data_IF_020485806605
#
_entry.id   IF_020485806605
#
_cell.length_a   1.000
_cell.length_b   1.000
_cell.length_c   1.000
_cell.angle_alpha   90.00
_cell.angle_beta   90.00
_cell.angle_gamma   90.00
#
_symmetry.space_group_name_H-M   'P 1'
#
loop_
_entity.id
_entity.type
_entity.pdbx_description
1 polymer ?
#
# COMPACT_ATOMS: atom_id res chain seq x y z
N UNK A 1 -21.30 -16.49 -23.49
CA UNK A 1 -20.53 -15.14 -23.27
C UNK A 1 -18.63 -15.38 -23.24
N UNK A 2 -18.11 -14.63 -24.12
CA UNK A 2 -16.80 -14.82 -23.81
C UNK A 2 -16.06 -14.03 -23.02
N UNK A 3 -15.20 -14.09 -21.91
CA UNK A 3 -14.81 -13.13 -21.17
C UNK A 3 -13.56 -13.23 -21.27
N UNK A 4 -12.68 -11.80 -21.57
CA UNK A 4 -11.32 -11.86 -21.00
C UNK A 4 -10.73 -11.11 -19.49
N UNK A 5 -10.30 -11.89 -19.38
CA UNK A 5 -8.93 -11.10 -18.23
C UNK A 5 -7.95 -10.60 -18.52
N UNK A 6 -7.02 -9.44 -18.17
CA UNK A 6 -6.24 -8.87 -18.40
C UNK A 6 -5.49 -8.84 -16.89
N UNK A 7 -4.30 -9.57 -16.78
CA UNK A 7 -3.94 -9.96 -15.57
C UNK A 7 -4.36 -11.05 -15.02
N UNK A 8 -2.89 -12.03 -14.57
CA UNK A 8 -2.83 -13.02 -13.82
C UNK A 8 -2.98 -12.74 -12.15
N UNK A 9 -3.19 -11.44 -11.69
CA UNK A 9 -3.47 -10.92 -10.47
C UNK A 9 -4.22 -11.48 -9.24
N UNK A 10 -3.86 -11.23 -8.16
CA UNK A 10 -5.27 -11.75 -7.09
C UNK A 10 -6.23 -10.99 -7.60
N UNK A 11 -6.86 -9.63 -8.08
CA UNK A 11 -7.83 -9.17 -8.44
C UNK A 11 -8.82 -9.87 -9.62
N UNK A 12 -7.75 -9.96 -10.73
CA UNK A 12 -8.15 -10.66 -11.77
C UNK A 12 -8.64 -12.59 -11.76
N UNK A 13 -7.72 -13.55 -10.71
CA UNK A 13 -8.07 -14.65 -10.51
C UNK A 13 -9.40 -14.44 -9.62
N UNK A 14 -9.26 -13.54 -9.07
CA UNK A 14 -10.85 -13.62 -8.04
C UNK A 14 -12.11 -13.42 -9.19
N UNK A 15 -11.48 -12.36 -10.19
CA UNK A 15 -12.51 -11.82 -10.64
C UNK A 15 -13.23 -13.56 -11.75
N UNK A 16 -12.41 -14.10 -12.23
CA UNK A 16 -12.46 -14.99 -13.21
C UNK A 16 -13.00 -16.20 -12.38
N UNK A 17 -12.66 -16.56 -11.12
CA UNK A 17 -13.15 -17.75 -10.26
C UNK A 17 -14.69 -17.14 -10.49
N UNK A 18 -14.89 -16.24 -10.12
CA UNK A 18 -16.40 -16.06 -9.45
C UNK A 18 -17.30 -15.24 -10.69
N UNK A 19 -16.61 -15.18 -12.19
CA UNK A 19 -17.25 -14.92 -13.68
C UNK A 19 -17.80 -15.99 -13.75
N UNK A 20 -17.21 -16.90 -13.94
CA UNK A 20 -17.07 -18.90 -14.45
C UNK A 20 -18.37 -19.20 -14.05
N UNK A 21 -19.45 -19.59 -15.33
CA UNK A 21 -20.20 -20.81 -14.93
C UNK A 21 -20.17 -21.35 -16.54
N UNK A 22 -21.61 -22.29 -16.62
CA UNK A 22 -21.49 -23.10 -17.50
C UNK A 22 -21.69 -22.22 -19.22
N UNK A 23 -21.91 -20.88 -19.00
CA UNK A 23 -22.37 -20.08 -20.03
C UNK A 23 -21.16 -19.59 -20.02
N UNK A 24 -20.49 -19.25 -19.79
CA UNK A 24 -19.43 -18.50 -19.66
C UNK A 24 -17.88 -19.15 -20.61
N UNK A 25 -17.47 -18.84 -20.75
CA UNK A 25 -15.77 -19.06 -21.60
C UNK A 25 -15.01 -17.68 -20.80
N UNK A 26 -14.25 -18.15 -19.89
CA UNK A 26 -13.24 -17.25 -19.50
C UNK A 26 -12.14 -17.47 -19.67
N UNK A 27 -11.28 -16.54 -20.02
CA UNK A 27 -9.91 -16.82 -20.53
C UNK A 27 -9.09 -15.61 -20.02
N UNK A 28 -8.15 -15.46 -19.04
CA UNK A 28 -7.41 -14.86 -18.04
C UNK A 28 -5.75 -14.77 -19.70
N UNK A 29 -5.35 -13.45 -19.97
CA UNK A 29 -4.31 -12.67 -20.32
C UNK A 29 -3.73 -12.66 -19.56
N UNK A 30 -2.21 -13.28 -19.22
CA UNK A 30 -0.99 -12.44 -18.47
C UNK A 30 0.32 -12.59 -19.29
N UNK A 31 1.00 -11.73 -19.35
CA UNK A 31 2.37 -10.96 -20.23
C UNK A 31 3.49 -11.89 -19.32
N UNK A 32 3.20 -12.60 -18.01
CA UNK A 32 4.36 -13.03 -17.69
C UNK A 32 3.93 -14.46 -18.02
N UNK A 33 5.41 -14.91 -17.47
CA UNK A 33 5.75 -16.95 -17.51
C UNK A 33 5.04 -17.54 -16.41
N UNK A 34 4.40 -16.77 -15.26
CA UNK A 34 3.57 -17.36 -14.43
C UNK A 34 2.64 -16.29 -13.86
N UNK A 35 1.59 -16.81 -13.41
CA UNK A 35 0.69 -15.85 -12.79
C UNK A 35 1.39 -15.18 -11.13
N UNK A 36 0.50 -14.51 -10.87
CA UNK A 36 0.35 -14.38 -8.85
C UNK A 36 2.15 -13.56 -8.65
N UNK A 37 2.86 -12.62 -9.65
CA UNK A 37 4.06 -12.75 -9.12
C UNK A 37 4.05 -11.67 -8.36
N UNK A 38 3.59 -10.58 -7.88
CA UNK A 38 3.35 -9.69 -7.11
C UNK A 38 3.05 -10.34 -6.07
N UNK A 39 1.89 -10.95 -5.84
CA UNK A 39 1.19 -11.74 -4.50
C UNK A 39 2.22 -12.26 -3.97
N UNK A 40 3.12 -13.12 -4.76
CA UNK A 40 4.32 -13.65 -4.01
C UNK A 40 5.11 -13.14 -2.97
N UNK A 41 5.53 -11.42 -3.34
CA UNK A 41 5.93 -10.74 -2.52
C UNK A 41 5.69 -10.20 -1.29
N UNK A 42 3.70 -10.58 -1.24
CA UNK A 42 3.52 -9.57 -0.02
C UNK A 42 3.85 -10.26 1.38
N UNK A 43 3.62 -9.24 1.95
CA UNK A 43 3.98 -9.69 3.19
C UNK A 43 5.67 -10.78 3.66
N UNK A 44 6.58 -9.92 2.83
CA UNK A 44 7.77 -10.91 2.95
C UNK A 44 7.72 -12.01 2.38
N UNK A 45 7.08 -12.70 1.91
CA UNK A 45 6.66 -14.14 0.74
C UNK A 45 5.42 -15.01 2.24
N UNK A 46 5.00 -14.42 3.00
CA UNK A 46 3.96 -14.72 3.76
C UNK A 46 2.31 -14.25 3.80
N UNK A 47 2.14 -13.49 2.83
CA UNK A 47 1.02 -12.86 2.23
C UNK A 47 -0.31 -12.80 3.26
N UNK A 48 0.22 -11.46 3.40
CA UNK A 48 -0.79 -10.85 4.36
C UNK A 48 -1.86 -10.22 3.70
N UNK A 49 -3.12 -11.32 3.74
CA UNK A 49 -3.76 -11.16 2.58
C UNK A 49 -5.40 -10.30 2.99
N UNK A 50 -5.23 -9.59 4.28
CA UNK A 50 -6.60 -9.74 5.11
C UNK A 50 -6.35 -8.66 6.17
N UNK A 51 -7.16 -7.67 6.20
CA UNK A 51 -7.07 -6.98 7.64
C UNK A 51 -8.61 -7.49 8.60
N UNK A 52 -8.65 -7.42 9.82
CA UNK A 52 -9.86 -7.64 10.62
C UNK A 52 -10.51 -6.37 10.70
N UNK A 53 -9.72 -5.07 10.63
CA UNK A 53 -10.04 -3.72 10.74
C UNK A 53 -10.49 -3.39 9.57
N UNK A 54 -10.59 -3.91 8.33
CA UNK A 54 -11.23 -3.33 7.47
C UNK A 54 -11.93 -2.46 7.38
N UNK A 55 -11.75 -0.88 6.98
CA UNK A 55 -12.50 0.09 7.02
C UNK A 55 -12.09 1.50 5.74
N UNK A 56 -13.43 2.21 5.96
CA UNK A 56 -13.08 3.05 4.19
C UNK A 56 -11.51 3.59 4.93
N UNK A 57 -11.65 4.29 6.58
CA UNK A 57 -11.12 5.24 6.54
C UNK A 57 -9.05 4.86 6.79
N UNK A 58 -9.01 3.57 6.57
CA UNK A 58 -8.00 2.68 6.22
C UNK A 58 -7.73 2.73 4.53
N UNK A 59 -8.12 3.50 3.64
CA UNK A 59 -8.44 3.79 2.23
C UNK A 59 -8.28 5.21 2.35
N UNK A 60 -7.02 5.62 0.78
CA UNK A 60 -7.33 6.86 0.22
C UNK A 60 -7.53 6.93 -1.48
N UNK A 61 -8.14 8.26 -1.74
CA UNK A 61 -8.24 7.99 -2.84
C UNK A 61 -8.30 9.79 -3.27
N UNK A 62 -8.67 10.24 -4.74
CA UNK A 62 -9.07 11.75 -5.30
C UNK A 62 -10.84 11.30 -4.84
N UNK A 63 -10.80 10.72 -4.15
CA UNK A 63 -12.76 10.79 -4.24
C UNK A 63 -12.96 9.63 -2.75
N UNK A 64 -12.75 10.04 -1.64
CA UNK A 64 -12.64 9.77 -0.37
C UNK A 64 -14.62 8.96 0.03
N UNK A 65 -14.89 9.83 -0.42
CA UNK A 65 -16.43 9.48 -0.07
C UNK A 65 -17.15 8.36 -0.77
N UNK A 66 -16.34 8.14 -1.73
CA UNK A 66 -17.05 6.84 -2.38
C UNK A 66 -16.47 5.43 -2.51
N UNK A 67 -15.50 5.18 -1.44
CA UNK A 67 -14.49 4.30 -1.10
C UNK A 67 -15.85 2.92 -0.02
N UNK A 68 -16.91 3.81 0.59
CA UNK A 68 -17.27 2.73 1.45
C UNK A 68 -18.53 2.30 0.66
N UNK A 69 -18.39 2.31 -0.61
CA UNK A 69 -19.37 1.76 -1.80
C UNK A 69 -18.87 0.49 -2.12
N UNK A 70 -17.58 0.43 -2.07
CA UNK A 70 -16.21 -0.98 -2.27
C UNK A 70 -16.17 -1.46 -0.87
N UNK A 71 -15.46 -0.42 -0.06
CA UNK A 71 -15.05 -1.30 1.65
C UNK A 71 -16.15 -0.60 2.26
N UNK A 72 -16.87 -1.86 2.29
CA UNK A 72 -17.58 -2.71 3.71
C UNK A 72 -17.81 -3.40 4.00
N UNK A 73 -18.57 -4.02 5.48
CA UNK A 73 -18.49 -4.70 6.47
C UNK A 73 -19.54 -6.13 5.44
N UNK A 74 -20.12 -5.60 4.59
CA UNK A 74 -21.48 -6.77 3.61
C UNK A 74 -19.56 -7.14 2.55
N UNK A 75 -19.25 -6.43 1.59
CA UNK A 75 -18.38 -6.94 1.04
C UNK A 75 -17.08 -7.93 1.90
N UNK A 76 -16.48 -7.09 2.75
CA UNK A 76 -15.69 -7.90 3.76
C UNK A 76 -16.03 -9.38 3.93
N UNK A 77 -16.85 -9.49 4.76
CA UNK A 77 -17.54 -10.78 5.27
C UNK A 77 -17.84 -11.47 3.94
N UNK A 78 -18.21 -11.52 2.42
CA UNK A 78 -18.25 -11.94 1.49
C UNK A 78 -16.84 -12.38 1.21
N UNK A 79 -16.13 -11.45 0.66
CA UNK A 79 -14.58 -11.92 0.49
C UNK A 79 -14.06 -12.89 1.17
N UNK A 80 -13.93 -12.71 2.83
CA UNK A 80 -13.73 -14.02 3.82
C UNK A 80 -14.44 -15.09 3.23
N UNK A 81 -15.51 -15.05 2.88
CA UNK A 81 -16.26 -16.56 2.52
C UNK A 81 -15.87 -17.21 1.91
N UNK A 82 -15.95 -16.44 0.58
CA UNK A 82 -15.09 -16.54 -0.57
C UNK A 82 -13.59 -17.33 -0.74
N UNK A 83 -12.88 -16.49 0.39
CA UNK A 83 -11.46 -16.91 0.29
C UNK A 83 -11.49 -18.31 1.56
N UNK A 84 -12.39 -18.43 2.13
CA UNK A 84 -13.09 -19.70 2.77
C UNK A 84 -13.19 -20.91 1.93
N UNK A 85 -13.79 -20.77 1.15
CA UNK A 85 -14.27 -21.70 0.17
C UNK A 85 -13.14 -22.13 -0.83
N UNK A 86 -12.21 -21.58 -1.10
CA UNK A 86 -11.18 -21.46 -2.03
C UNK A 86 -10.38 -22.60 -1.00
N UNK A 87 -10.46 -22.59 0.28
CA UNK A 87 -9.39 -23.30 0.97
C UNK A 87 -8.18 -22.84 2.43
N UNK A 88 -8.22 -21.26 1.43
CA UNK A 88 -7.48 -20.44 2.34
C UNK A 88 -7.74 -20.28 3.91
N UNK A 89 -7.19 -21.03 4.51
CA UNK A 89 -7.40 -21.11 6.28
C UNK A 89 -6.27 -20.14 6.71
N UNK A 90 -7.21 -18.90 7.53
CA UNK A 90 -6.49 -18.00 8.38
C UNK A 90 -5.70 -17.92 9.55
N UNK A 91 -4.35 -17.75 9.90
CA UNK A 91 -3.89 -17.40 11.07
C UNK A 91 -3.40 -15.83 11.03
N UNK A 92 -4.78 -15.59 12.12
CA UNK A 92 -4.64 -13.97 12.59
C UNK A 92 -3.84 -13.63 13.72
N UNK A 93 -2.80 -12.70 13.68
CA UNK A 93 -2.12 -12.30 14.23
C UNK A 93 -2.46 -10.59 14.35
N UNK A 94 -2.54 -9.93 15.62
CA UNK A 94 -2.52 -8.56 15.77
C UNK A 94 -3.70 -7.95 14.62
N UNK A 95 -4.26 -8.80 14.06
CA UNK A 95 -6.07 -8.49 13.42
C UNK A 95 -5.24 -8.87 11.80
N UNK A 96 -4.03 -8.81 11.60
CA UNK A 96 -3.50 -9.28 10.05
C UNK A 96 -4.02 -10.44 9.80
N UNK A 97 -4.36 -10.91 8.64
CA UNK A 97 -4.50 -11.95 8.15
C UNK A 97 -3.26 -13.19 7.23
N UNK A 98 -2.75 -14.13 7.91
CA UNK A 98 -1.85 -15.03 6.69
C UNK A 98 -2.57 -15.90 6.67
N UNK A 99 -2.07 -16.75 5.41
CA UNK A 99 -2.38 -18.13 5.48
C UNK A 99 -1.53 -19.05 6.40
N UNK A 100 -2.48 -20.13 7.25
CA UNK A 100 -1.77 -20.67 8.53
C UNK A 100 -0.24 -21.06 8.28
N UNK A 101 0.08 -21.71 6.79
CA UNK A 101 1.12 -21.97 6.55
C UNK A 101 2.12 -20.97 6.59
N UNK A 102 2.21 -19.55 6.66
CA UNK A 102 3.00 -18.78 6.24
C UNK A 102 3.60 -18.04 4.94
N UNK A 103 2.65 -18.74 3.88
CA UNK A 103 3.15 -18.96 2.45
C UNK A 103 2.16 -18.57 1.47
N UNK A 104 2.88 -17.25 0.95
CA UNK A 104 2.09 -16.53 -0.35
C UNK A 104 2.04 -17.61 -1.00
N UNK A 105 2.68 -18.73 -1.95
CA UNK A 105 2.63 -19.85 -3.07
C UNK A 105 1.32 -20.75 -2.20
N UNK A 106 1.35 -20.78 -0.64
CA UNK A 106 0.06 -21.68 -0.87
C UNK A 106 -1.96 -21.39 -1.25
N UNK A 107 -1.62 -19.62 -0.78
CA UNK A 107 -2.53 -18.67 -1.81
C UNK A 107 -2.53 -18.87 -2.86
N UNK A 108 -1.79 -18.46 -3.70
CA UNK A 108 -1.97 -18.76 -4.97
C UNK A 108 -1.81 -19.71 -5.88
N UNK A 109 -1.19 -20.94 -5.07
CA UNK A 109 -1.81 -22.16 -5.79
C UNK A 109 -3.42 -22.79 -5.40
N UNK A 110 -3.81 -22.33 -4.23
CA UNK A 110 -5.26 -22.83 -4.18
C UNK A 110 -6.41 -21.83 -5.13
N UNK A 111 -5.81 -20.77 -5.30
CA UNK A 111 -6.27 -19.71 -6.53
C UNK A 111 -6.32 -20.10 -7.81
N UNK A 112 -4.67 -20.63 -8.34
CA UNK A 112 -4.98 -21.90 -9.45
C UNK A 112 -5.73 -22.99 -9.57
N UNK A 113 -5.37 -23.98 -8.49
CA UNK A 113 -6.25 -24.59 -8.57
C UNK A 113 -7.93 -24.57 -8.70
N UNK A 114 -8.18 -23.83 -8.53
CA UNK A 114 -9.96 -23.39 -8.30
C UNK A 114 -10.13 -23.06 -9.73
N UNK A 115 -9.41 -22.42 -10.53
CA UNK A 115 -9.35 -21.59 -11.98
C UNK A 115 -9.25 -23.06 -12.77
N UNK A 116 -8.52 -23.74 -12.30
CA UNK A 116 -8.02 -25.04 -13.49
C UNK A 116 -9.54 -26.17 -13.53
N UNK A 117 -9.99 -26.15 -11.92
CA UNK A 117 -10.99 -26.87 -11.53
C UNK A 117 -13.10 -26.09 -12.23
N UNK A 118 -12.66 -24.87 -12.53
CA UNK A 118 -13.86 -24.20 -12.99
C UNK A 118 -13.34 -24.51 -14.71
N UNK A 119 -12.09 -24.95 -15.22
CA UNK A 119 -11.89 -24.84 -16.69
C UNK A 119 -11.56 -23.47 -17.11
N UNK A 120 -10.97 -22.27 -16.46
CA UNK A 120 -10.52 -21.44 -16.98
C UNK A 120 -9.13 -21.60 -17.38
N UNK A 121 -9.31 -20.80 -18.69
CA UNK A 121 -7.46 -20.57 -19.39
C UNK A 121 -6.91 -19.56 -18.79
N UNK A 122 -5.25 -20.08 -18.74
CA UNK A 122 -4.56 -18.35 -18.44
C UNK A 122 -3.89 -18.80 -19.87
N UNK A 123 -3.39 -17.20 -20.44
CA UNK A 123 -2.64 -17.79 -21.42
C UNK A 123 -1.44 -16.46 -20.97
N UNK A 124 -0.64 -17.38 -20.49
CA UNK A 124 0.82 -17.07 -20.68
C UNK A 124 1.82 -16.12 -21.45
N UNK A 125 2.66 -15.12 -21.21
CA UNK A 125 3.25 -14.74 -22.24
C UNK A 125 2.82 -14.00 -23.02
N UNK A 126 1.52 -13.50 -22.97
CA UNK A 126 1.18 -12.71 -24.02
C UNK A 126 0.72 -11.43 -23.26
N UNK A 127 1.68 -10.16 -23.99
CA UNK A 127 1.55 -8.87 -23.89
C UNK A 127 0.19 -8.44 -24.67
N UNK A 128 -0.35 -7.20 -23.53
CA UNK A 128 -1.71 -6.71 -24.52
C UNK A 128 -1.20 -5.67 -25.02
N UNK A 129 -0.84 -4.87 -25.88
CA UNK A 129 -0.53 -3.48 -26.50
C UNK A 129 -1.44 -3.31 -27.32
N UNK A 130 -2.78 -3.41 -27.78
CA UNK A 130 -3.96 -2.93 -28.13
C UNK A 130 -5.28 -3.62 -27.69
N UNK A 131 -6.41 -2.82 -27.69
CA UNK A 131 -7.48 -3.16 -27.28
C UNK A 131 -8.34 -2.09 -28.06
N UNK A 132 -9.42 -3.11 -29.17
CA UNK A 132 -10.53 -1.80 -29.73
C UNK A 132 -11.67 -2.22 -29.28
N UNK A 133 -12.75 -1.64 -29.86
CA UNK A 133 -14.37 -1.94 -29.36
C UNK A 133 -15.00 -2.26 -30.68
N UNK A 134 -15.15 -2.71 -31.29
CA UNK A 134 -15.73 -3.11 -32.26
C UNK A 134 -17.46 -4.22 -32.30
N UNK A 135 -18.50 -3.52 -33.06
CA UNK A 135 -20.06 -4.18 -33.04
C UNK A 135 -20.02 -4.68 -31.54
N UNK A 136 -19.88 -4.16 -30.59
CA UNK A 136 -19.93 -4.42 -29.06
C UNK A 136 -19.02 -5.75 -28.82
N UNK A 137 -17.68 -6.26 -29.47
CA UNK A 137 -17.11 -6.88 -28.99
C UNK A 137 -15.63 -6.25 -28.55
N UNK A 138 -14.81 -6.25 -28.02
CA UNK A 138 -13.62 -6.16 -27.44
C UNK A 138 -12.65 -7.12 -28.87
N UNK A 139 -11.50 -6.53 -29.11
CA UNK A 139 -10.37 -6.83 -29.53
C UNK A 139 -8.77 -6.96 -29.32
N UNK A 140 -8.47 -7.71 -28.89
CA UNK A 140 -7.18 -7.63 -28.11
C UNK A 140 -6.24 -8.05 -28.96
N UNK A 141 -4.56 -7.26 -29.16
CA UNK A 141 -4.13 -7.36 -29.96
C UNK A 141 -4.06 -8.01 -31.42
N UNK A 142 -5.59 -7.58 -31.74
CA UNK A 142 -6.27 -8.06 -33.30
C UNK A 142 -6.18 -9.63 -33.44
N UNK A 143 -6.13 -10.59 -32.08
CA UNK A 143 -5.86 -11.71 -31.90
C UNK A 143 -7.45 -12.44 -31.21
N UNK A 144 -7.72 -11.88 -30.33
CA UNK A 144 -8.58 -12.46 -29.50
C UNK A 144 -9.55 -11.47 -29.27
N UNK A 145 -11.18 -12.08 -29.18
CA UNK A 145 -12.22 -11.18 -29.20
C UNK A 145 -13.16 -11.61 -28.28
N UNK A 146 -13.99 -10.85 -27.15
CA UNK A 146 -14.66 -11.00 -26.70
C UNK A 146 -15.99 -10.31 -25.75
N UNK A 147 -17.04 -10.87 -25.18
CA UNK A 147 -17.97 -9.61 -25.24
C UNK A 147 -18.15 -9.08 -24.05
N UNK A 148 -17.05 -9.47 -22.99
CA UNK A 148 -17.05 -8.50 -22.02
C UNK A 148 -15.39 -8.52 -21.89
N UNK A 149 -14.62 -7.52 -21.13
CA UNK A 149 -13.34 -7.07 -21.29
C UNK A 149 -12.92 -6.87 -19.51
N UNK A 150 -11.79 -7.33 -18.98
CA UNK A 150 -11.88 -6.68 -17.78
C UNK A 150 -10.06 -6.71 -17.21
N UNK A 151 -10.23 -5.41 -16.76
CA UNK A 151 -8.79 -5.02 -17.13
C UNK A 151 -8.63 -4.68 -15.27
N UNK A 152 -7.44 -5.76 -15.10
CA UNK A 152 -6.93 -6.38 -13.78
C UNK A 152 -5.33 -6.17 -13.86
N UNK A 153 -4.54 -5.13 -14.30
CA UNK A 153 -3.14 -5.42 -14.86
C UNK A 153 -2.72 -4.32 -13.49
N UNK A 154 -3.18 -3.80 -12.30
CA UNK A 154 -2.39 -2.90 -11.55
C UNK A 154 -2.09 -1.83 -12.12
N UNK A 155 -0.88 -1.03 -11.28
CA UNK A 155 -0.82 0.63 -12.16
C UNK A 155 0.98 0.44 -11.74
N UNK A 156 1.75 0.56 -11.21
CA UNK A 156 3.51 0.81 -11.64
C UNK A 156 4.24 0.28 -10.00
N UNK A 157 3.60 -0.02 -9.27
CA UNK A 157 4.57 -0.38 -8.33
C UNK A 157 4.92 -1.86 -8.41
N UNK A 158 6.09 -2.58 -8.06
CA UNK A 158 6.55 -3.37 -8.39
C UNK A 158 6.94 -4.02 -9.80
N UNK A 159 7.79 -3.01 -10.47
CA UNK A 159 7.37 -3.29 -12.17
C UNK A 159 7.75 -4.58 -12.50
N UNK A 160 8.94 -4.71 -11.84
CA UNK A 160 9.63 -6.10 -12.21
C UNK A 160 8.50 -7.42 -12.37
N UNK A 161 7.11 -6.84 -11.52
CA UNK A 161 6.53 -8.42 -11.68
C UNK A 161 5.04 -8.13 -12.44
N UNK A 162 5.33 -7.31 -13.63
CA UNK A 162 4.59 -6.62 -14.28
C UNK A 162 3.72 -5.79 -14.61
N UNK A 163 3.48 -5.35 -13.39
CA UNK A 163 2.60 -3.94 -13.31
C UNK A 163 3.30 -2.85 -13.57
N UNK A 164 3.21 -1.96 -14.57
CA UNK A 164 4.26 -1.43 -15.54
C UNK A 164 2.88 -0.38 -15.74
N UNK A 165 1.98 -0.18 -15.64
CA UNK A 165 0.49 0.64 -16.48
C UNK A 165 0.73 1.08 -17.79
N UNK A 166 1.28 0.16 -18.37
CA UNK A 166 1.46 0.33 -20.35
C UNK A 166 0.18 0.16 -20.48
N UNK A 167 -1.13 -0.18 -20.04
CA UNK A 167 -2.88 0.06 -20.66
C UNK A 167 -3.27 0.89 -20.44
N UNK A 168 -2.87 1.98 -19.61
CA UNK A 168 -3.21 2.84 -19.24
C UNK A 168 -3.38 4.18 -20.27
N UNK A 169 -2.39 4.56 -21.11
CA UNK A 169 -2.99 5.02 -22.37
C UNK A 169 -3.55 4.44 -23.40
N UNK A 170 -4.42 3.68 -23.21
CA UNK A 170 -5.34 2.92 -24.25
C UNK A 170 -6.82 3.06 -23.05
N UNK A 171 -6.96 2.86 -21.62
CA UNK A 171 -7.92 3.60 -21.11
C UNK A 171 -8.61 4.91 -21.15
N UNK A 172 -7.20 5.66 -21.06
CA UNK A 172 -7.29 7.18 -21.72
C UNK A 172 -8.42 7.14 -23.03
N UNK A 173 -7.60 6.40 -23.76
CA UNK A 173 -8.51 6.70 -25.29
C UNK A 173 -9.59 6.11 -25.46
N UNK A 174 -10.21 5.30 -24.28
CA UNK A 174 -11.69 4.88 -23.39
C UNK A 174 -12.89 6.31 -23.03
N UNK A 175 -12.13 7.15 -22.99
CA UNK A 175 -12.25 8.86 -22.65
C UNK A 175 -12.09 8.69 -21.13
N UNK A 176 -11.46 7.28 -20.11
CA UNK A 176 -11.40 7.75 -18.57
C UNK A 176 -10.07 8.53 -18.57
N UNK A 177 -10.55 9.31 -17.41
CA UNK A 177 -9.68 10.34 -16.25
C UNK A 177 -8.86 9.07 -15.71
N UNK A 178 -7.44 9.39 -15.56
CA UNK A 178 -6.39 8.25 -14.59
C UNK A 178 -6.02 9.75 -13.58
N UNK A 179 -6.19 9.19 -12.87
CA UNK A 179 -5.70 10.27 -11.63
C UNK A 179 -4.15 10.27 -11.28
N UNK A 180 -3.04 11.04 -11.24
CA UNK A 180 -1.73 11.37 -11.47
C UNK A 180 -1.02 9.79 -10.85
N UNK A 181 -0.31 8.99 -10.88
CA UNK A 181 0.38 7.75 -10.31
C UNK A 181 1.47 7.85 -9.75
N UNK A 182 1.31 7.94 -8.36
CA UNK A 182 2.55 8.36 -7.38
C UNK A 182 3.22 6.97 -6.66
N UNK A 183 4.47 6.79 -6.48
CA UNK A 183 4.42 5.96 -5.40
C UNK A 183 4.14 5.71 -3.98
N UNK A 184 3.52 4.60 -3.48
CA UNK A 184 3.13 4.68 -2.05
C UNK A 184 3.39 3.64 -1.22
N UNK A 185 3.34 3.69 0.06
CA UNK A 185 3.98 2.78 1.11
C UNK A 185 5.02 2.41 0.28
N UNK A 186 6.18 3.34 0.43
CA UNK A 186 7.40 3.53 -0.15
C UNK A 186 8.35 3.88 1.06
N UNK A 187 9.86 4.17 1.06
CA UNK A 187 10.78 4.61 1.75
C UNK A 187 11.08 6.28 0.74
N UNK A 188 11.22 7.05 1.77
CA UNK A 188 11.66 8.54 1.07
C UNK A 188 12.99 9.01 1.84
N UNK A 189 13.58 9.27 0.62
CA UNK A 189 15.09 10.13 0.78
C UNK A 189 14.92 11.44 1.66
N UNK A 190 15.40 11.06 2.46
CA UNK A 190 15.60 12.80 3.22
C UNK A 190 17.53 12.84 3.94
N UNK A 191 17.40 14.12 4.24
CA UNK A 191 18.57 14.71 5.00
C UNK A 191 19.01 14.04 6.50
N UNK A 192 19.41 13.21 6.54
CA UNK A 192 19.36 12.15 7.87
C UNK A 192 20.97 12.35 7.93
N UNK A 193 21.19 12.05 9.39
CA UNK A 193 22.40 11.98 9.70
C UNK A 193 22.91 10.53 9.14
N UNK A 194 24.48 10.55 8.59
CA UNK A 194 24.89 8.89 8.44
C UNK A 194 24.76 7.94 9.11
N UNK A 195 25.15 8.32 10.90
CA UNK A 195 25.28 7.65 11.89
C UNK A 195 23.99 6.84 12.35
N UNK A 196 23.28 7.40 11.81
CA UNK A 196 21.86 7.00 12.18
C UNK A 196 21.20 5.95 11.68
N UNK A 197 21.83 5.67 10.23
CA UNK A 197 21.62 4.42 9.49
C UNK A 197 21.66 2.75 10.14
N UNK A 198 20.71 1.74 9.89
CA UNK A 198 20.40 0.87 10.33
C UNK A 198 19.42 0.76 12.06
N UNK A 199 19.21 2.42 12.88
CA UNK A 199 18.53 2.36 13.50
C UNK A 199 17.48 2.05 13.04
N UNK A 200 16.58 1.66 14.12
CA UNK A 200 15.11 1.34 13.89
C UNK A 200 14.60 1.60 15.66
N UNK A 201 13.31 2.10 15.38
CA UNK A 201 12.83 2.70 17.03
C UNK A 201 11.44 3.10 16.68
N UNK A 202 10.51 2.62 18.08
CA UNK A 202 8.88 2.99 17.89
C UNK A 202 9.23 4.74 18.22
N UNK A 203 8.91 5.32 17.26
CA UNK A 203 8.40 6.86 17.44
C UNK A 203 7.23 7.21 16.79
N UNK A 204 7.00 8.43 16.86
CA UNK A 204 5.88 9.34 16.62
C UNK A 204 6.30 10.53 15.56
N UNK A 205 5.47 10.24 14.11
CA UNK A 205 6.05 11.17 13.13
C UNK A 205 5.68 11.89 12.50
N UNK A 206 5.42 13.15 12.01
CA UNK A 206 4.31 14.18 12.16
C UNK A 206 4.72 15.00 10.70
N UNK A 207 4.17 13.98 9.10
CA UNK A 207 4.07 15.48 8.02
C UNK A 207 4.17 17.07 7.87
N UNK A 208 4.55 17.76 7.69
CA UNK A 208 4.34 18.64 7.45
C UNK A 208 4.65 19.37 5.57
N UNK A 209 3.62 19.98 5.10
CA UNK A 209 3.90 20.58 4.02
C UNK A 209 3.79 21.56 3.80
N UNK A 210 4.94 22.67 3.30
CA UNK A 210 4.78 24.06 3.41
C UNK A 210 4.16 24.70 4.91
N UNK A 211 5.07 23.98 6.11
CA UNK A 211 4.98 24.33 7.20
C UNK A 211 3.75 24.49 7.70
N UNK A 212 2.64 23.39 6.87
CA UNK A 212 1.36 23.10 7.53
C UNK A 212 1.43 21.53 7.67
N UNK A 213 0.53 21.18 8.90
CA UNK A 213 0.16 19.94 9.49
C UNK A 213 -0.27 19.54 8.60
N UNK A 214 0.15 17.96 8.08
CA UNK A 214 -0.90 17.18 7.34
C UNK A 214 -1.63 15.84 7.84
N UNK A 215 -0.35 14.96 8.71
CA UNK A 215 -1.01 13.59 9.06
C UNK A 215 0.20 13.41 10.15
N UNK A 216 -0.19 12.57 11.43
CA UNK A 216 0.76 12.02 12.29
C UNK A 216 0.54 10.39 12.14
N UNK A 217 1.58 9.58 12.21
CA UNK A 217 1.58 8.02 12.10
C UNK A 217 2.76 7.89 13.76
N UNK A 218 2.38 6.66 14.01
CA UNK A 218 2.68 6.02 15.35
C UNK A 218 3.03 4.43 15.50
N UNK A 219 4.34 4.13 15.59
CA UNK A 219 5.08 3.21 15.54
C UNK A 219 6.41 2.86 15.16
N UNK A 220 6.71 2.12 14.22
CA UNK A 220 8.42 1.36 14.07
C UNK A 220 9.07 2.18 12.83
N UNK A 221 10.42 2.96 13.03
CA UNK A 221 10.74 3.97 12.36
C UNK A 221 12.36 3.60 11.93
N UNK A 222 12.66 3.27 10.92
CA UNK A 222 13.62 2.93 10.24
C UNK A 222 14.46 4.00 9.47
N UNK A 223 15.80 4.25 9.89
CA UNK A 223 16.87 5.40 9.42
C UNK A 223 17.77 4.00 8.68
N UNK A 224 17.69 4.70 7.64
CA UNK A 224 18.45 4.04 6.48
C UNK A 224 19.70 4.78 5.66
N UNK A 225 20.38 4.83 4.78
CA UNK A 225 21.48 5.71 4.35
C UNK A 225 21.23 7.02 3.27
N UNK A 226 20.01 6.39 2.88
CA UNK A 226 19.62 7.55 2.34
C UNK A 226 17.99 8.21 2.53
N UNK A 227 17.97 8.14 3.81
CA UNK A 227 16.27 8.25 4.69
C UNK A 227 15.63 7.46 5.26
N UNK A 228 14.35 7.54 5.47
CA UNK A 228 13.57 6.95 6.40
C UNK A 228 12.83 5.69 5.01
N UNK A 229 12.38 4.88 6.37
CA UNK A 229 11.50 3.82 6.19
C UNK A 229 10.92 3.54 7.80
N UNK A 230 10.26 2.19 7.41
CA UNK A 230 9.24 1.37 9.00
C UNK A 230 8.06 1.74 8.18
N UNK A 231 6.74 0.79 8.91
CA UNK A 231 5.50 0.98 8.99
C UNK A 231 4.83 2.44 8.79
N UNK A 232 5.42 3.43 10.20
CA UNK A 232 4.35 4.83 9.95
C UNK A 232 5.05 5.40 9.04
N UNK A 233 6.00 5.44 8.62
CA UNK A 233 6.59 6.06 7.67
C UNK A 233 6.05 6.30 6.26
N UNK A 234 5.85 4.74 5.40
CA UNK A 234 5.25 4.15 4.68
C UNK A 234 3.95 4.56 4.54
N UNK A 235 3.14 4.27 5.34
CA UNK A 235 1.73 5.04 6.08
C UNK A 235 1.45 6.40 5.38
N UNK A 236 2.50 7.09 5.31
CA UNK A 236 2.26 8.93 5.40
C UNK A 236 3.18 8.88 3.83
N UNK A 237 3.62 7.86 3.30
CA UNK A 237 4.70 8.24 2.05
C UNK A 237 3.72 8.45 0.78
N UNK A 238 2.64 7.90 0.95
CA UNK A 238 1.12 8.32 -0.60
C UNK A 238 0.98 10.35 -0.44
N UNK A 239 0.96 10.86 1.23
CA UNK A 239 1.11 11.98 1.07
C UNK A 239 1.77 12.77 0.76
N UNK A 240 3.24 12.21 0.96
CA UNK A 240 4.67 12.95 0.44
C UNK A 240 5.01 12.61 -0.59
N UNK A 241 4.64 11.97 -1.46
CA UNK A 241 4.44 11.57 -2.96
C UNK A 241 3.42 12.74 -3.49
N UNK A 242 2.42 12.84 -3.11
CA UNK A 242 1.03 13.72 -3.54
C UNK A 242 1.88 15.17 -3.14
N UNK A 243 2.74 15.79 -2.16
CA UNK A 243 2.88 16.92 -1.78
C UNK A 243 4.27 17.25 -2.39
N UNK A 244 5.42 16.00 -3.05
CA UNK A 244 6.14 16.45 -3.60
C UNK A 244 6.18 16.57 -5.24
N UNK A 245 4.26 15.66 -5.71
CA UNK A 245 4.36 15.86 -7.28
C UNK A 245 4.10 17.68 -7.21
N UNK A 246 3.16 18.11 -6.46
CA UNK A 246 2.42 19.35 -6.26
C UNK A 246 3.33 20.00 -6.36
N UNK A 247 4.72 20.15 -6.13
CA UNK A 247 5.96 20.96 -5.69
C UNK A 247 6.08 21.58 -4.68
N UNK A 248 5.48 20.98 -3.33
CA UNK A 248 5.57 21.78 -1.79
C UNK A 248 6.54 20.64 -1.34
N UNK A 249 7.38 21.68 -0.31
CA UNK A 249 8.19 21.48 0.79
C UNK A 249 7.55 20.13 1.74
N UNK A 250 8.41 19.24 1.94
CA UNK A 250 7.90 18.09 2.75
C UNK A 250 9.13 18.16 3.82
N UNK A 251 8.28 18.26 5.03
CA UNK A 251 8.96 17.77 6.67
C UNK A 251 8.19 16.80 7.45
N UNK A 252 9.30 16.08 7.87
CA UNK A 252 8.93 14.96 8.70
C UNK A 252 9.50 15.87 10.29
N UNK A 253 8.91 15.49 11.29
CA UNK A 253 9.28 15.77 12.39
C UNK A 253 8.98 14.25 13.74
N UNK A 254 10.02 13.96 14.13
CA UNK A 254 10.27 12.95 14.95
C UNK A 254 10.37 13.40 16.32
N UNK A 255 9.45 12.57 16.73
CA UNK A 255 9.15 12.36 18.06
C UNK A 255 10.00 11.05 18.84
N UNK A 256 11.00 10.78 19.40
CA UNK A 256 11.47 9.16 19.59
C UNK A 256 11.05 8.79 20.98
N UNK A 257 10.21 9.54 21.62
CA UNK A 257 9.42 9.45 23.01
C UNK A 257 8.23 9.62 23.01
N UNK A 258 7.36 9.09 22.12
CA UNK A 258 6.02 9.13 21.98
C UNK A 258 5.24 8.59 23.18
N UNK A 259 5.72 7.85 23.93
CA UNK A 259 5.47 7.47 25.43
C UNK A 259 5.12 8.05 26.53
N UNK A 260 6.25 9.24 26.12
CA UNK A 260 5.78 10.49 27.01
C UNK A 260 4.65 11.37 27.01
N UNK A 261 4.31 11.67 27.40
CA UNK A 261 3.14 12.80 27.55
C UNK A 261 3.72 14.25 28.33
N UNK A 262 4.53 14.21 29.26
CA UNK A 262 4.88 15.11 29.87
C UNK A 262 6.83 14.83 30.24
N UNK A 263 7.24 15.88 28.78
CA UNK A 263 8.80 15.42 29.06
C UNK A 263 9.48 16.20 29.61
N UNK A 264 9.29 17.31 30.50
CA UNK A 264 9.60 17.47 31.59
C UNK A 264 9.81 17.63 33.12
N UNK A 265 8.52 17.06 33.07
CA UNK A 265 8.28 15.97 34.09
C UNK A 265 8.99 14.83 34.36
N UNK A 266 9.15 14.27 32.97
CA UNK A 266 9.75 12.88 32.85
C UNK A 266 11.33 13.14 32.66
N UNK A 267 12.06 13.97 32.44
CA UNK A 267 13.40 14.19 32.36
C UNK A 267 13.62 14.45 33.84
N UNK A 268 13.07 15.63 34.34
CA UNK A 268 13.50 15.85 35.93
C UNK A 268 13.28 14.51 37.04
N UNK A 269 12.48 13.62 37.30
CA UNK A 269 12.19 12.53 37.87
C UNK A 269 13.54 11.22 37.37
N UNK A 270 13.89 11.41 36.01
CA UNK A 270 14.80 10.44 35.89
C UNK A 270 16.13 11.14 36.27
N UNK A 271 16.46 12.07 35.75
CA UNK A 271 17.61 12.76 36.31
C UNK A 271 18.25 13.06 37.58
N UNK A 272 16.88 13.15 38.38
CA UNK A 272 17.27 12.85 39.60
C UNK A 272 17.37 11.75 40.28
N UNK A 273 17.09 10.80 39.69
CA UNK A 273 17.11 9.31 40.06
C UNK A 273 18.58 8.73 39.35
N UNK A 274 19.23 9.35 38.61
CA UNK A 274 20.10 9.16 37.79
C UNK A 274 21.32 10.41 38.08
N UNK A 275 21.19 11.36 39.14
CA UNK A 275 22.16 12.29 39.27
C UNK A 275 23.59 11.82 38.95
N UNK A 276 24.11 10.67 39.16
CA UNK A 276 25.32 10.34 39.16
C UNK A 276 25.50 10.23 37.73
N UNK A 277 24.74 9.91 37.23
CA UNK A 277 25.35 9.73 35.30
C UNK A 277 25.14 10.63 34.48
N UNK A 278 26.35 10.51 32.99
CA UNK A 278 25.97 11.63 32.48
C UNK A 278 24.69 11.81 31.64
N UNK A 279 24.00 12.88 30.98
CA UNK A 279 22.47 12.50 30.33
C UNK A 279 22.64 11.40 29.63
N UNK A 280 23.40 10.99 28.69
CA UNK A 280 23.58 10.56 27.53
C UNK A 280 23.31 8.81 28.35
N UNK A 281 24.24 8.70 29.10
CA UNK A 281 24.39 7.49 29.76
C UNK A 281 22.75 6.90 30.30
N UNK A 282 22.52 8.11 31.46
CA UNK A 282 20.96 8.30 31.61
C UNK A 282 19.60 7.90 30.75
N UNK A 283 20.02 8.33 29.60
CA UNK A 283 18.32 8.38 28.53
C UNK A 283 18.81 6.69 27.13
N UNK A 284 20.23 6.16 27.89
CA UNK A 284 20.80 5.01 26.73
C UNK A 284 20.09 3.83 26.99
N UNK A 285 18.52 3.41 28.11
CA UNK A 285 17.98 2.72 27.74
C UNK A 285 16.53 2.92 27.44
N UNK A 286 16.76 4.34 26.65
CA UNK A 286 15.42 5.16 25.88
C UNK A 286 15.47 4.90 24.69
N UNK A 287 16.95 5.72 24.32
CA UNK A 287 17.39 6.27 22.86
C UNK A 287 18.81 5.34 22.65
N UNK A 288 18.69 5.14 21.63
CA UNK A 288 19.77 4.67 20.90
C UNK A 288 20.52 5.60 21.28
N UNK A 289 22.14 5.28 21.45
CA UNK A 289 23.15 6.10 22.15
C UNK A 289 23.62 6.97 21.07
N UNK A 290 23.91 6.22 19.66
CA UNK A 290 23.92 6.93 17.97
C UNK A 290 23.43 8.49 18.14
N UNK A 291 21.85 8.61 18.52
CA UNK A 291 21.03 9.34 17.92
C UNK A 291 21.74 11.06 19.47
N UNK A 292 21.58 10.32 20.76
CA UNK A 292 22.25 10.78 21.57
C UNK A 292 23.20 11.81 21.01
N UNK A 293 24.05 10.45 21.16
CA UNK A 293 25.73 11.34 21.14
C UNK A 293 25.68 12.51 19.81
N UNK A 294 24.83 12.22 18.54
CA UNK A 294 24.38 13.02 17.29
C UNK A 294 24.28 14.41 17.89
N UNK A 295 23.13 14.37 18.77
CA UNK A 295 22.75 15.67 19.28
C UNK A 295 23.64 16.05 20.01
N UNK A 296 24.17 15.87 20.91
CA UNK A 296 25.21 16.55 21.61
C UNK A 296 26.14 17.14 20.47
N UNK A 297 27.16 16.50 19.77
CA UNK A 297 27.75 16.99 19.13
C UNK A 297 27.23 18.25 17.90
N UNK A 298 26.51 17.60 17.31
CA UNK A 298 25.54 18.63 16.76
C UNK A 298 25.80 20.20 17.35
N UNK A 299 25.78 20.44 18.60
CA UNK A 299 24.94 21.56 19.53
C UNK A 299 25.98 22.02 20.47
N UNK A 300 27.25 21.50 20.27
CA UNK A 300 28.52 21.37 20.26
C UNK A 300 28.23 21.53 22.40
N UNK A 301 27.33 20.38 22.93
CA UNK A 301 27.23 20.39 23.99
C UNK A 301 28.41 19.33 24.82
N UNK A 302 28.56 19.34 25.66
CA UNK A 302 29.98 18.03 26.37
C UNK A 302 29.13 17.41 26.78
N UNK A 303 29.62 16.08 26.34
CA UNK A 303 28.74 14.55 26.01
C UNK A 303 28.79 13.94 27.86
N UNK A 304 29.94 14.56 28.69
CA UNK A 304 30.02 14.06 29.79
C UNK A 304 29.30 14.82 31.09
N UNK A 305 28.75 15.87 30.29
CA UNK A 305 27.54 17.01 31.48
C UNK A 305 26.34 16.16 32.17
N UNK A 306 26.48 16.30 33.33
CA UNK A 306 25.12 15.85 33.68
C UNK A 306 23.61 16.89 33.71
N UNK A 307 22.47 16.48 33.91
CA UNK A 307 21.42 16.98 33.37
C UNK A 307 21.59 18.61 33.78
N UNK A 308 21.66 18.33 35.36
CA UNK A 308 21.84 19.59 36.18
C UNK A 308 23.12 20.72 35.67
N UNK A 309 23.95 19.94 35.27
CA UNK A 309 25.11 20.93 34.50
C UNK A 309 24.47 21.49 32.90
N UNK A 310 24.04 21.26 32.64
CA UNK A 310 23.36 21.95 31.39
C UNK A 310 22.58 22.96 31.65
N UNK A 311 22.99 24.34 31.02
CA UNK A 311 22.18 25.07 31.49
C UNK A 311 20.92 25.21 30.62
N UNK A 312 20.02 25.91 30.66
CA UNK A 312 18.86 26.15 30.14
C UNK A 312 18.44 26.25 28.41
N UNK A 313 19.61 26.63 27.96
CA UNK A 313 19.22 26.74 26.28
C UNK A 313 19.70 24.80 26.00
N UNK A 314 20.49 24.57 26.67
CA UNK A 314 21.39 23.06 26.44
C UNK A 314 19.95 22.25 26.43
N UNK A 315 19.11 22.26 27.58
CA UNK A 315 18.42 21.70 27.93
C UNK A 315 16.83 21.30 26.80
N UNK A 316 17.05 23.12 26.29
CA UNK A 316 15.99 23.21 25.63
C UNK A 316 16.15 22.59 24.11
N UNK A 317 17.77 22.39 23.87
CA UNK A 317 17.94 21.91 22.49
C UNK A 317 17.97 20.46 22.86
N UNK A 318 18.30 19.82 24.31
CA UNK A 318 17.75 18.50 24.33
C UNK A 318 16.28 18.10 23.70
N UNK A 319 15.19 18.86 24.42
CA UNK A 319 13.75 18.46 24.74
C UNK A 319 13.81 18.53 23.15
N UNK A 320 13.69 19.89 22.21
CA UNK A 320 13.45 19.64 20.58
C UNK A 320 14.25 18.86 19.70
N UNK A 321 15.50 18.36 20.15
CA UNK A 321 16.00 17.32 19.40
C UNK A 321 15.35 16.32 19.54
N UNK A 322 14.98 15.90 20.67
CA UNK A 322 14.37 14.37 21.45
C UNK A 322 12.43 14.18 20.60
N UNK A 323 11.94 15.22 20.61
CA UNK A 323 10.58 15.30 20.74
C UNK A 323 10.03 15.77 19.47
N UNK A 324 11.21 16.68 18.29
CA UNK A 324 10.76 17.74 17.50
C UNK A 324 11.89 17.55 16.31
N UNK A 325 13.03 16.49 16.16
CA UNK A 325 13.44 16.23 15.14
C UNK A 325 13.15 16.33 13.67
N UNK A 326 13.54 17.00 13.11
CA UNK A 326 13.16 17.86 12.35
C UNK A 326 14.15 17.16 10.70
N UNK A 327 13.34 16.07 9.49
CA UNK A 327 13.98 15.88 8.37
C UNK A 327 13.52 16.49 6.92
N UNK A 328 14.10 17.12 6.37
CA UNK A 328 13.85 17.86 5.17
C UNK A 328 13.45 16.24 4.06
N UNK A 329 12.75 16.10 3.57
CA UNK A 329 12.33 14.96 2.27
C UNK A 329 12.23 15.59 1.18
N UNK A 330 13.10 15.30 0.13
CA UNK A 330 13.28 15.81 -1.38
C UNK A 330 12.86 14.59 -2.11
N UNK A 331 12.49 13.36 -2.07
CA UNK A 331 11.91 12.15 -2.74
C UNK A 331 11.94 11.26 -2.46
N UNK A 332 10.84 10.10 -3.08
CA UNK A 332 10.80 8.46 -2.28
C UNK A 332 11.88 7.39 -3.18
N UNK A 333 11.52 6.43 -2.79
CA UNK A 333 12.24 5.08 -3.46
C UNK A 333 12.00 4.49 -4.12
N UNK A 334 11.10 5.49 -5.34
CA UNK A 334 10.67 5.41 -6.57
C UNK A 334 9.44 3.89 -6.37
N UNK A 335 9.07 3.80 -7.92
CA UNK A 335 7.85 3.04 -8.11
C UNK A 335 8.37 1.53 -7.75
N UNK A 336 9.80 0.88 -8.24
CA UNK A 336 10.55 -0.49 -7.64
C UNK A 336 10.14 -0.78 -6.27
N UNK A 337 10.24 0.53 -4.95
CA UNK A 337 10.48 -0.01 -3.63
C UNK A 337 9.29 0.30 -3.32
N UNK A 338 7.77 0.65 -4.22
CA UNK A 338 6.73 0.87 -3.66
C UNK A 338 5.64 0.09 -3.68
N UNK A 339 5.36 -0.35 -2.73
CA UNK A 339 4.43 -1.84 -2.48
C UNK A 339 3.01 -1.73 -3.46
N UNK A 340 2.64 -0.25 -3.46
CA UNK A 340 1.27 0.37 -4.23
C UNK A 340 1.79 1.36 -5.03
N UNK A 341 0.42 1.62 -5.23
CA UNK A 341 0.85 3.54 -5.93
C UNK A 341 -0.13 4.30 -5.32
N UNK A 342 -0.36 4.94 -5.44
CA UNK A 342 -1.85 6.53 -5.54
C UNK A 342 -1.79 6.68 -6.68
N UNK A 343 -3.32 7.29 -7.30
CA UNK A 343 -3.84 7.48 -8.18
C UNK A 343 -4.82 6.13 -9.22
N UNK A 344 -5.09 6.44 -10.28
CA UNK A 344 -5.56 5.21 -10.84
C UNK A 344 -6.83 5.49 -11.59
N UNK A 345 -7.88 4.71 -12.41
CA UNK A 345 -8.87 5.30 -13.32
C UNK A 345 -9.79 5.75 -12.14
N UNK A 346 -10.08 7.02 -12.10
CA UNK A 346 -11.14 7.86 -11.09
C UNK A 346 -12.69 7.12 -10.86
N UNK A 347 -12.72 7.28 -9.73
CA UNK A 347 -14.31 6.55 -9.07
C UNK A 347 -15.22 6.83 -9.64
N UNK A 348 -15.19 7.96 -10.23
CA UNK A 348 -16.89 8.85 -10.80
C UNK A 348 -17.38 7.77 -11.93
N UNK A 349 -16.21 7.38 -13.04
CA UNK A 349 -16.50 6.97 -14.21
C UNK A 349 -16.60 5.30 -14.09
N UNK A 350 -17.17 4.91 -12.60
CA UNK A 350 -17.06 3.37 -12.64
C UNK A 350 -17.76 3.14 -11.81
N UNK A 351 -19.07 1.92 -11.93
CA UNK A 351 -20.05 1.25 -11.43
C UNK A 351 -18.92 0.66 -9.97
N UNK A 352 -19.27 0.93 -8.87
CA UNK A 352 -18.61 0.88 -8.02
C UNK A 352 -19.22 -0.90 -6.88
N UNK A 353 -20.72 -1.04 -7.45
CA UNK A 353 -20.95 -2.21 -6.90
C UNK A 353 -20.89 -3.13 -7.81
N UNK A 354 -20.59 -3.09 -9.10
CA UNK A 354 -19.79 -4.07 -10.51
C UNK A 354 -18.70 -3.72 -11.45
N UNK A 355 -18.27 -2.93 -10.75
CA UNK A 355 -16.67 -3.03 -11.05
C UNK A 355 -16.86 -2.07 -12.29
N UNK A 356 -18.01 -2.27 -13.16
CA UNK A 356 -18.12 -1.68 -14.83
C UNK A 356 -18.15 -0.07 -15.18
N UNK A 357 -17.01 -0.10 -16.24
CA UNK A 357 -17.22 1.25 -16.55
C UNK A 357 -18.41 1.74 -16.76
N UNK A 358 -19.17 3.29 -16.44
CA UNK A 358 -19.93 4.45 -16.30
C UNK A 358 -20.00 4.70 -17.98
N UNK A 359 -18.42 4.69 -18.87
CA UNK A 359 -18.65 5.22 -20.02
C UNK A 359 -18.34 4.10 -20.96
N UNK A 360 -17.92 3.06 -21.05
CA UNK A 360 -17.78 1.71 -22.07
C UNK A 360 -18.13 0.25 -21.40
N UNK A 361 -19.63 0.21 -21.90
CA UNK A 361 -19.83 -0.92 -21.59
C UNK A 361 -19.58 -2.12 -21.68
N UNK A 362 -19.91 -3.06 -20.88
CA UNK A 362 -18.98 -4.32 -20.37
C UNK A 362 -17.35 -4.23 -20.50
N UNK A 363 -16.87 -2.85 -20.25
CA UNK A 363 -15.02 -3.01 -19.75
C UNK A 363 -15.41 -2.30 -18.41
N UNK A 364 -14.42 -3.71 -17.61
CA UNK A 364 -14.75 -3.43 -15.63
C UNK A 364 -13.05 -3.37 -15.97
N UNK A 365 -12.76 -2.64 -14.62
CA UNK A 365 -11.56 -2.23 -14.16
C UNK A 365 -11.58 -3.10 -12.45
N UNK A 366 -10.59 -3.86 -11.85
CA UNK A 366 -10.49 -4.53 -10.75
C UNK A 366 -8.69 -4.20 -9.83
N UNK A 367 -8.83 -4.50 -8.79
CA UNK A 367 -7.33 -3.97 -7.96
C UNK A 367 -7.13 -2.63 -7.88
N UNK A 368 -5.89 -3.06 -7.96
CA UNK A 368 -4.91 -1.33 -7.87
C UNK A 368 -5.03 -0.23 -8.91
N UNK A 369 -5.81 -0.75 -9.99
CA UNK A 369 -5.79 0.20 -11.63
C UNK A 369 -6.41 0.99 -11.17
N UNK A 370 -7.72 1.01 -10.01
CA UNK A 370 -8.95 2.18 -10.06
C UNK A 370 -7.78 3.30 -8.43
N UNK A 371 -8.63 4.64 -8.64
CA UNK A 371 -7.64 5.10 -7.95
C UNK A 371 -8.19 4.87 -5.83
N UNK A 372 -7.45 3.79 -5.97
CA UNK A 372 -7.78 3.37 -4.14
C UNK A 372 -6.41 2.85 -3.81
N UNK A 373 -5.93 3.05 -3.31
CA UNK A 373 -4.85 2.54 -2.27
C UNK A 373 -5.18 2.26 -0.68
N UNK A 374 -5.11 1.08 -0.08
CA UNK A 374 -5.16 0.87 1.44
C UNK A 374 -3.30 1.28 2.02
N UNK A 375 -3.60 1.11 3.25
CA UNK A 375 -2.30 1.65 4.17
C UNK A 375 -2.04 0.05 4.32
N UNK A 376 -0.41 -0.07 5.23
CA UNK A 376 -0.08 -0.94 4.95
C UNK A 376 -0.88 -2.12 6.36
N UNK A 377 -0.67 -3.47 5.79
CA UNK A 377 -1.29 -4.68 6.34
C UNK A 377 -2.78 -5.56 5.96
N UNK A 378 -2.75 -5.69 4.48
CA UNK A 378 -3.45 -6.60 4.05
C UNK A 378 -4.92 -5.57 3.28
N UNK A 379 -5.13 -4.00 3.63
CA UNK A 379 -5.94 -3.73 3.11
C UNK A 379 -5.73 -3.99 1.45
N UNK A 380 -4.53 -3.37 0.70
CA UNK A 380 -4.43 -3.68 -0.97
C UNK A 380 -4.56 -4.83 -1.50
N UNK A 381 -4.89 -6.39 -0.75
CA UNK A 381 -4.75 -7.56 -1.36
C UNK A 381 -6.47 -7.18 -0.92
N UNK A 382 -7.04 -7.28 0.47
CA UNK A 382 -8.67 -7.22 0.66
C UNK A 382 -8.91 -6.37 -0.50
N UNK A 383 -8.59 -4.94 -1.16
CA UNK A 383 -9.39 -4.35 -2.30
C UNK A 383 -9.87 -5.52 -3.91
N UNK A 384 -8.49 -5.78 -3.95
CA UNK A 384 -8.50 -7.29 -4.79
C UNK A 384 -9.36 -8.29 -4.65
N UNK A 385 -9.21 -9.24 -3.78
CA UNK A 385 -10.40 -9.56 -3.73
C UNK A 385 -11.90 -8.96 -3.76
N UNK A 386 -12.12 -7.87 -2.74
CA UNK A 386 -13.27 -7.21 -3.21
C UNK A 386 -13.90 -6.92 -4.63
N UNK A 387 -12.99 -6.56 -5.14
CA UNK A 387 -13.63 -5.72 -6.55
C UNK A 387 -13.28 -6.71 -7.77
N UNK A 388 -12.20 -8.09 -7.22
CA UNK A 388 -12.65 -8.83 -8.15
C UNK A 388 -14.05 -10.12 -7.96
N UNK A 389 -14.46 -10.29 -6.73
CA UNK A 389 -15.40 -11.20 -6.61
C UNK A 389 -16.67 -9.79 -7.00
N UNK A 390 -17.14 -8.53 -6.89
CA UNK A 390 -17.79 -7.61 -7.19
C UNK A 390 -18.05 -7.90 -8.92
N UNK A 391 -17.02 -7.55 -9.58
CA UNK A 391 -16.88 -7.52 -10.98
C UNK A 391 -17.52 -9.23 -11.49
N UNK A 392 -16.64 -9.88 -10.87
CA UNK A 392 -17.27 -11.47 -11.25
C UNK A 392 -18.49 -12.27 -10.96
N UNK A 393 -19.15 -11.27 -10.15
CA UNK A 393 -20.63 -11.68 -9.66
C UNK A 393 -21.40 -10.55 -10.74
N UNK A 394 -21.20 -9.87 -11.02
CA UNK A 394 -21.94 -8.95 -11.80
C UNK A 394 -21.83 -9.80 -13.29
N UNK A 395 -20.68 -10.25 -13.77
CA UNK A 395 -20.64 -10.51 -15.10
C UNK A 395 -21.43 -11.96 -15.01
N UNK A 396 -21.42 -13.30 -13.94
CA UNK A 396 -22.04 -14.21 -13.98
C UNK A 396 -23.56 -13.90 -13.99
N UNK A 397 -23.99 -12.82 -13.25
CA UNK A 397 -25.24 -12.47 -12.89
C UNK A 397 -25.94 -12.01 -14.40
N UNK A 398 -25.20 -11.03 -14.89
CA UNK A 398 -26.05 -10.73 -16.57
C UNK A 398 -25.66 -12.18 -17.67
N UNK A 399 -24.92 -13.22 -17.57
CA UNK A 399 -24.59 -14.50 -18.05
C UNK A 399 -26.32 -15.22 -18.28
N UNK A 400 -26.70 -15.33 -16.58
CA UNK A 400 -27.90 -16.02 -16.99
C UNK A 400 -29.28 -15.59 -17.59
N UNK A 401 -29.46 -14.38 -17.78
CA UNK A 401 -30.21 -13.25 -18.34
C UNK A 401 -30.21 -13.67 -19.85
N UNK A 402 -29.31 -13.98 -20.25
CA UNK A 402 -29.10 -13.72 -21.73
C UNK A 402 -28.96 -15.16 -22.16
#
# INVERSE_FOLDING_TARGET
MDIIIIGAGPSGLMCAINAKNKNNKVTIIEKNNKAGKKLLLTGNGKCNYFNENLCSSSYHSSNEDLIDLIINENNKNMALDILDKIGIYPKVVNGYYYPYSNLSSSVLNLLLIKCNNLGIDIIYNENVTSINKLNNKFIINNKYSCDKLVISTGLKSYSKTGSDGILLPIIEKFGHKVEPILPALVQVKGNIPKDFSGIRINAKISLYENNIFVKEEIGELQFTDYGLSGICLMQLSGYISKGLYNKKDAKIYINFMPFIENFDEFILNRMTKLNNLNVINALESIINYKILYYIFKKNNIDINKKYFELNKNEQNILKESLTHFEVNIYDTNGFDNAQTCTGGINLNEINLSTMESKLVSNLYFTGEIIDIYGDCGGYNLALCWISGILCGKDINDKSKTN
#
